data_IF_603881514367
#
_entry.id   IF_603881514367
#
_cell.length_a   1.000
_cell.length_b   1.000
_cell.length_c   1.000
_cell.angle_alpha   90.00
_cell.angle_beta   90.00
_cell.angle_gamma   90.00
#
_symmetry.space_group_name_H-M   'P 1'
#
loop_
_entity.id
_entity.type
_entity.pdbx_description
1 polymer ?
#
# COMPACT_ATOMS: atom_id res chain seq x y z
N UNK A 1 6.02 9.55 -19.58
CA UNK A 1 5.30 8.22 -19.40
C UNK A 1 6.46 7.48 -17.71
N UNK A 2 5.68 6.83 -17.21
CA UNK A 2 6.61 6.61 -15.83
C UNK A 2 7.76 5.64 -16.17
N UNK A 3 8.24 5.91 -15.74
CA UNK A 3 9.25 4.75 -16.01
C UNK A 3 9.38 3.72 -15.14
N UNK A 4 9.30 2.62 -15.57
CA UNK A 4 9.14 1.36 -14.05
C UNK A 4 10.16 1.40 -13.28
N UNK A 5 11.23 2.00 -13.35
CA UNK A 5 12.49 2.25 -12.59
C UNK A 5 12.02 3.86 -11.24
N UNK A 6 11.26 4.64 -12.15
CA UNK A 6 10.26 5.70 -11.13
C UNK A 6 9.36 4.84 -9.88
N UNK A 7 8.58 3.61 -10.76
CA UNK A 7 7.48 2.99 -9.90
C UNK A 7 8.08 2.16 -8.88
N UNK A 8 8.98 1.31 -8.87
CA UNK A 8 10.15 1.11 -7.77
C UNK A 8 10.54 1.30 -7.00
N UNK A 9 11.04 2.89 -6.95
CA UNK A 9 11.59 3.32 -6.18
C UNK A 9 10.17 4.24 -5.20
N UNK A 10 9.26 4.56 -6.02
CA UNK A 10 8.00 4.71 -5.22
C UNK A 10 6.95 3.47 -4.50
N UNK A 11 7.20 2.48 -5.10
CA UNK A 11 7.17 1.24 -4.41
C UNK A 11 8.00 0.62 -3.00
N UNK A 12 9.60 1.76 -2.94
CA UNK A 12 10.31 1.75 -1.52
C UNK A 12 9.64 2.61 -0.25
N UNK A 13 9.12 3.40 -0.79
CA UNK A 13 8.61 4.24 0.50
C UNK A 13 7.39 3.40 1.00
N UNK A 14 6.36 3.10 -0.06
CA UNK A 14 5.25 2.22 0.67
C UNK A 14 5.57 1.16 1.78
N UNK A 15 6.51 0.24 1.09
CA UNK A 15 6.70 -0.62 1.70
C UNK A 15 7.73 -0.55 3.53
N UNK A 16 8.13 0.73 3.25
CA UNK A 16 8.80 1.30 4.24
C UNK A 16 7.39 1.65 5.28
N UNK A 17 6.57 2.67 4.67
CA UNK A 17 5.41 2.90 5.77
C UNK A 17 4.73 1.69 6.21
N UNK A 18 4.38 0.62 5.31
CA UNK A 18 3.31 0.10 5.68
C UNK A 18 4.59 -0.86 7.35
N UNK A 19 5.82 -1.53 6.73
CA UNK A 19 6.87 -2.07 7.98
C UNK A 19 6.51 -1.34 9.15
N UNK A 20 6.88 0.27 8.77
CA UNK A 20 6.77 1.38 10.11
C UNK A 20 5.34 1.28 10.94
N UNK A 21 4.09 1.10 10.14
CA UNK A 21 2.81 1.31 10.60
C UNK A 21 2.49 0.03 11.63
N UNK A 22 3.45 -1.52 11.39
CA UNK A 22 3.69 -2.77 11.82
C UNK A 22 4.54 -2.66 12.87
N UNK A 23 5.51 -1.68 12.87
CA UNK A 23 5.92 -1.64 14.19
C UNK A 23 6.00 -0.72 14.89
N UNK A 24 5.11 0.72 14.43
CA UNK A 24 4.01 1.05 15.61
C UNK A 24 3.33 0.47 16.56
N UNK A 25 2.51 -0.63 15.97
CA UNK A 25 1.14 -1.30 16.41
C UNK A 25 2.05 -2.36 17.57
N UNK A 26 3.41 -2.75 17.33
CA UNK A 26 4.10 -3.72 18.28
C UNK A 26 4.25 -3.33 19.89
N UNK A 27 3.96 -2.04 19.87
CA UNK A 27 3.80 -0.81 21.01
C UNK A 27 2.98 -1.02 21.76
N UNK A 28 1.46 -2.04 21.58
CA UNK A 28 0.64 -2.76 22.32
C UNK A 28 0.58 -3.39 23.44
N UNK A 29 -0.30 -3.28 24.45
CA UNK A 29 0.17 -3.89 25.52
C UNK A 29 -0.82 -5.06 26.07
N UNK A 30 -0.82 -5.69 26.62
CA UNK A 30 -1.64 -7.12 27.85
C UNK A 30 -2.29 -7.82 26.77
N UNK A 31 -3.89 -7.76 26.51
CA UNK A 31 -4.68 -8.11 26.50
C UNK A 31 -5.06 -7.40 24.66
N UNK A 32 -4.18 -6.02 24.53
CA UNK A 32 -4.64 -5.79 23.24
C UNK A 32 -3.24 -6.32 21.92
N UNK A 33 -2.44 -6.98 22.55
CA UNK A 33 -1.51 -7.86 21.73
C UNK A 33 -2.35 -8.84 21.42
N UNK A 34 -2.85 -8.37 20.01
CA UNK A 34 -3.31 -9.54 19.12
C UNK A 34 -3.06 -9.39 17.62
N UNK A 35 -3.32 -10.49 16.83
CA UNK A 35 -2.96 -10.53 15.75
C UNK A 35 -4.83 -10.30 14.88
N UNK A 36 -5.28 -8.90 14.60
CA UNK A 36 -6.45 -8.20 14.40
C UNK A 36 -6.44 -8.18 12.72
N UNK A 37 -7.92 -8.14 12.21
CA UNK A 37 -7.83 -7.87 10.58
C UNK A 37 -6.86 -6.56 10.20
N UNK A 38 -6.47 -5.96 10.83
CA UNK A 38 -5.23 -4.52 10.66
C UNK A 38 -3.89 -5.15 10.52
N UNK A 39 -3.79 -6.15 11.13
CA UNK A 39 -2.70 -7.23 11.19
C UNK A 39 -2.34 -7.72 9.70
N UNK A 40 -3.49 -8.60 9.41
CA UNK A 40 -3.60 -9.38 8.17
C UNK A 40 -3.16 -8.50 7.18
N UNK A 41 -4.48 -7.62 6.96
CA UNK A 41 -4.34 -6.70 5.93
C UNK A 41 -2.71 -5.85 5.59
N UNK A 42 -1.93 -5.54 6.67
CA UNK A 42 -0.44 -4.64 6.37
C UNK A 42 -0.07 -5.96 5.92
N UNK A 43 0.17 -7.38 6.78
CA UNK A 43 1.05 -8.76 6.07
C UNK A 43 0.84 -8.34 4.44
N UNK A 44 -0.42 -8.65 4.20
CA UNK A 44 -0.91 -9.07 2.69
C UNK A 44 -0.02 -7.94 1.83
N UNK A 45 -0.61 -6.58 2.63
CA UNK A 45 0.00 -5.38 1.95
C UNK A 45 1.64 -5.36 1.44
N UNK A 46 2.43 -6.15 2.60
CA UNK A 46 3.67 -5.82 2.52
C UNK A 46 4.23 -6.51 1.54
N UNK A 47 3.41 -7.95 1.39
CA UNK A 47 3.85 -9.02 0.79
C UNK A 47 3.64 -8.56 -0.98
N UNK A 48 2.36 -7.74 -1.41
CA UNK A 48 2.19 -7.76 -2.42
C UNK A 48 3.34 -6.66 -2.81
N UNK A 49 3.37 -5.49 -2.19
CA UNK A 49 4.45 -4.74 -2.30
C UNK A 49 5.71 -5.66 -2.68
N UNK A 50 5.97 -6.45 -1.96
CA UNK A 50 7.15 -7.16 -2.38
C UNK A 50 7.67 -8.06 -3.32
N UNK A 51 5.73 -8.60 -3.37
CA UNK A 51 5.74 -9.18 -4.94
C UNK A 51 5.65 -8.65 -6.41
N UNK A 52 5.31 -7.32 -6.44
CA UNK A 52 5.19 -6.36 -7.40
C UNK A 52 6.27 -5.87 -7.93
N UNK A 53 7.23 -5.35 -6.77
CA UNK A 53 8.50 -4.97 -6.87
C UNK A 53 9.46 -5.94 -7.52
N UNK A 54 9.39 -7.31 -7.54
CA UNK A 54 10.22 -8.53 -8.23
C UNK A 54 9.56 -8.36 -9.06
N UNK A 55 8.52 -7.99 -9.58
CA UNK A 55 7.87 -8.26 -11.12
C UNK A 55 8.05 -7.24 -11.87
N UNK A 56 8.18 -5.78 -11.13
CA UNK A 56 8.42 -4.70 -12.10
C UNK A 56 10.08 -4.96 -12.11
N UNK A 57 11.37 -5.24 -11.22
CA UNK A 57 12.66 -5.44 -11.54
C UNK A 57 12.54 -6.84 -12.68
N UNK A 58 12.23 -7.96 -12.71
CA UNK A 58 11.90 -8.73 -14.08
C UNK A 58 11.55 -7.69 -15.51
N UNK A 59 10.57 -6.93 -15.47
CA UNK A 59 10.12 -6.38 -16.83
C UNK A 59 11.43 -5.23 -16.56
N UNK A 60 12.39 -4.72 -16.09
CA UNK A 60 12.98 -3.86 -16.15
C UNK A 60 14.11 -4.64 -17.20
N UNK A 61 14.57 -5.27 -16.13
CA UNK A 61 15.70 -6.31 -17.28
C UNK A 61 15.21 -7.18 -18.83
N UNK A 62 14.18 -7.32 -18.63
CA UNK A 62 13.81 -7.97 -20.14
C UNK A 62 13.76 -6.31 -21.17
N UNK A 63 13.40 -5.48 -20.34
CA UNK A 63 13.56 -4.03 -21.48
C UNK A 63 14.77 -3.76 -21.39
N UNK A 64 15.96 -3.84 -20.40
CA UNK A 64 16.83 -3.93 -21.04
C UNK A 64 17.99 -4.93 -22.01
N UNK A 65 17.54 -6.08 -22.00
CA UNK A 65 17.90 -7.13 -22.89
C UNK A 65 17.53 -6.63 -24.71
N UNK A 66 15.68 -6.40 -24.49
CA UNK A 66 14.97 -5.86 -25.67
C UNK A 66 15.50 -5.07 -26.69
N UNK A 67 16.31 -3.82 -25.56
CA UNK A 67 16.74 -2.74 -26.20
C UNK A 67 18.18 -2.81 -26.67
N UNK A 68 19.18 -3.54 -26.05
CA UNK A 68 20.52 -4.36 -26.39
C UNK A 68 20.31 -4.85 -27.88
N UNK A 69 19.39 -5.95 -28.08
CA UNK A 69 18.49 -6.79 -29.39
C UNK A 69 18.28 -5.70 -30.64
N UNK A 70 17.65 -4.51 -30.13
CA UNK A 70 17.50 -3.53 -31.03
C UNK A 70 18.62 -2.65 -31.71
N UNK A 71 19.41 -2.11 -30.18
CA UNK A 71 20.67 -1.70 -30.71
C UNK A 71 22.13 -2.35 -31.82
N UNK A 72 21.91 -3.95 -32.08
CA UNK A 72 22.81 -4.57 -32.49
C UNK A 72 21.52 -5.08 -33.94
N UNK A 73 20.48 -4.86 -33.82
CA UNK A 73 20.05 -4.75 -34.92
C UNK A 73 20.04 -3.54 -35.83
N UNK A 74 20.22 -2.15 -35.11
CA UNK A 74 20.24 -0.94 -35.66
C UNK A 74 21.91 -0.99 -36.30
N UNK A 75 22.46 -1.55 -35.75
CA UNK A 75 23.99 -1.63 -36.19
C UNK A 75 24.48 -2.38 -37.37
N UNK A 76 23.57 -3.99 -37.50
CA UNK A 76 23.66 -4.52 -38.70
C UNK A 76 23.20 -3.46 -39.78
N UNK A 77 21.66 -3.05 -39.74
CA UNK A 77 21.16 -2.33 -40.66
C UNK A 77 22.31 -1.08 -41.35
N UNK A 78 22.52 -0.73 -40.25
CA UNK A 78 24.06 0.93 -40.35
C UNK A 78 25.33 0.25 -40.65
N UNK A 79 25.50 -0.89 -41.08
CA UNK A 79 26.76 -1.25 -41.95
C UNK A 79 26.06 -1.57 -43.21
N UNK A 80 25.09 -2.63 -43.18
CA UNK A 80 24.77 -2.81 -44.63
C UNK A 80 24.69 -1.77 -45.54
N UNK A 81 24.12 -0.53 -44.63
CA UNK A 81 23.75 0.44 -45.82
C UNK A 81 24.80 1.39 -46.17
N UNK A 82 25.85 1.11 -45.01
CA UNK A 82 26.90 1.76 -45.15
C UNK A 82 28.03 1.22 -46.12
N UNK A 83 27.75 -0.10 -46.61
CA UNK A 83 28.85 -0.70 -47.44
C UNK A 83 27.98 -0.44 -48.65
N UNK A 84 26.50 -0.59 -48.68
CA UNK A 84 25.89 -0.08 -49.75
C UNK A 84 26.29 1.22 -50.56
N UNK A 85 26.34 2.29 -49.71
CA UNK A 85 26.98 3.72 -50.08
C UNK A 85 28.00 3.52 -51.10
N UNK A 86 29.13 3.02 -49.91
CA UNK A 86 30.49 2.51 -50.94
C UNK A 86 30.45 1.77 -52.12
N UNK A 87 29.54 0.78 -52.15
CA UNK A 87 29.32 0.30 -53.27
C UNK A 87 29.16 0.88 -54.14
N UNK A 88 28.05 2.13 -54.31
CA UNK A 88 27.13 3.03 -55.54
C UNK A 88 28.67 4.42 -55.57
N UNK A 89 29.35 4.59 -54.81
CA UNK A 89 30.43 5.85 -54.95
C UNK A 89 30.99 4.86 -55.96
N UNK A 90 31.27 3.51 -55.94
CA UNK A 90 32.59 2.64 -56.46
C UNK A 90 31.81 2.69 -57.87
N UNK A 91 30.26 2.34 -58.33
CA UNK A 91 29.82 1.47 -59.72
C UNK A 91 29.41 3.41 -60.02
N UNK A 92 29.54 4.77 -59.30
CA UNK A 92 29.16 5.76 -59.80
C UNK A 92 30.41 6.26 -60.82
N UNK A 93 31.87 5.77 -59.62
CA UNK A 93 33.00 6.54 -60.38
C UNK A 93 33.52 5.52 -61.60
N UNK A 94 33.01 4.41 -61.75
CA UNK A 94 33.14 3.39 -62.55
C UNK A 94 32.31 3.96 -64.09
N UNK A 95 30.93 4.42 -63.77
CA UNK A 95 30.40 5.16 -64.69
C UNK A 95 30.64 6.32 -65.51
N UNK A 96 30.99 6.91 -64.56
CA UNK A 96 31.93 8.05 -64.84
C UNK A 96 33.22 8.27 -65.76
N UNK A 97 33.80 7.02 -66.12
CA UNK A 97 35.16 6.91 -66.29
C UNK A 97 35.08 7.22 -67.83
N UNK A 98 35.91 7.15 -69.00
CA UNK A 98 35.97 7.44 -70.39
C UNK A 98 37.58 7.07 -71.00
N UNK A 99 37.46 6.62 -71.87
CA UNK A 99 39.28 6.05 -72.57
C UNK A 99 39.94 7.09 -72.23
N UNK A 100 39.79 8.85 -71.83
CA UNK A 100 40.68 9.27 -71.42
C UNK A 100 40.97 9.87 -70.00
N UNK A 101 40.07 9.10 -69.14
CA UNK A 101 40.21 9.68 -67.94
C UNK A 101 41.52 8.86 -67.36
N UNK A 102 42.36 10.08 -66.25
CA UNK A 102 43.08 9.78 -65.84
C UNK A 102 43.46 8.25 -64.88
N UNK A 103 44.61 7.47 -64.66
CA UNK A 103 44.51 6.21 -63.89
C UNK A 103 43.89 5.30 -64.40
N UNK A 104 43.55 4.91 -65.94
CA UNK A 104 43.04 3.96 -66.54
C UNK A 104 44.44 2.96 -66.96
N UNK A 105 44.75 1.90 -66.72
CA UNK A 105 45.76 0.85 -67.16
C UNK A 105 45.46 -0.56 -67.22
N UNK A 106 46.22 -1.28 -68.08
CA UNK A 106 46.41 -3.04 -67.79
C UNK A 106 46.25 -2.95 -66.09
N UNK A 107 45.55 -4.32 -65.88
CA UNK A 107 45.51 -5.05 -64.36
C UNK A 107 46.09 -6.23 -64.69
N UNK A 108 47.25 -6.71 -64.16
CA UNK A 108 47.73 -7.72 -63.72
C UNK A 108 46.76 -9.15 -63.68
N UNK A 109 45.57 -8.67 -62.61
CA UNK A 109 44.62 -9.81 -62.60
C UNK A 109 43.33 -9.14 -62.54
N UNK A 110 42.92 -8.91 -63.41
CA UNK A 110 41.38 -8.60 -63.52
C UNK A 110 40.46 -9.71 -63.50
N UNK A 111 40.51 -10.48 -64.07
CA UNK A 111 39.73 -11.52 -64.39
C UNK A 111 39.45 -12.45 -62.78
N UNK A 112 40.21 -12.10 -61.65
CA UNK A 112 40.22 -12.76 -60.57
C UNK A 112 39.29 -12.76 -59.73
N UNK A 113 38.32 -13.84 -59.71
CA UNK A 113 36.82 -13.89 -58.54
C UNK A 113 37.38 -13.91 -56.78
N UNK A 114 37.50 -12.81 -56.41
CA UNK A 114 37.66 -12.77 -54.81
C UNK A 114 37.46 -13.88 -54.31
N UNK A 115 38.06 -13.80 -53.12
CA UNK A 115 37.03 -15.12 -52.34
C UNK A 115 36.09 -14.52 -51.23
N UNK A 116 35.26 -15.26 -50.94
CA UNK A 116 33.99 -14.93 -50.74
C UNK A 116 33.36 -14.08 -51.44
N UNK A 117 33.49 -13.73 -52.75
CA UNK A 117 31.81 -13.41 -53.58
C UNK A 117 31.29 -13.89 -53.39
N UNK A 118 30.19 -13.36 -52.92
CA UNK A 118 28.55 -13.47 -53.43
C UNK A 118 28.05 -13.35 -54.08
N UNK A 119 26.86 -14.25 -54.90
CA UNK A 119 25.59 -14.02 -55.63
C UNK A 119 25.05 -12.84 -55.49
N UNK A 120 23.84 -12.32 -56.58
CA UNK A 120 23.33 -11.44 -56.10
C UNK A 120 22.13 -11.48 -55.27
N UNK A 121 21.44 -13.21 -55.05
CA UNK A 121 20.71 -13.82 -54.71
C UNK A 121 21.35 -13.55 -53.33
N UNK A 122 22.06 -13.74 -52.60
CA UNK A 122 22.55 -14.16 -51.51
C UNK A 122 23.06 -12.61 -51.13
N UNK A 123 23.28 -11.59 -51.71
CA UNK A 123 23.28 -10.07 -51.34
C UNK A 123 21.94 -9.43 -51.07
N UNK A 124 20.86 -9.87 -51.77
CA UNK A 124 19.63 -9.51 -51.85
C UNK A 124 18.81 -10.57 -50.46
N UNK A 125 19.16 -11.67 -50.02
CA UNK A 125 18.53 -12.52 -49.20
C UNK A 125 19.12 -12.01 -47.98
N UNK A 126 20.23 -11.20 -47.93
CA UNK A 126 21.33 -10.61 -46.66
C UNK A 126 20.70 -9.18 -46.38
N UNK A 127 20.22 -8.70 -46.83
CA UNK A 127 19.16 -7.23 -46.81
C UNK A 127 17.88 -7.93 -46.40
N UNK A 128 17.36 -8.91 -47.27
CA UNK A 128 16.11 -9.03 -46.77
C UNK A 128 16.22 -9.46 -45.19
N UNK A 129 17.03 -10.19 -44.65
CA UNK A 129 17.11 -11.03 -43.58
C UNK A 129 17.41 -9.72 -42.33
N UNK A 130 18.45 -8.82 -42.87
CA UNK A 130 18.72 -7.50 -41.87
C UNK A 130 17.02 -6.80 -41.67
N UNK A 131 16.62 -6.57 -41.84
CA UNK A 131 15.33 -5.99 -42.37
C UNK A 131 14.22 -6.51 -41.76
N UNK A 132 13.89 -7.82 -41.91
CA UNK A 132 12.95 -8.82 -41.32
C UNK A 132 13.29 -9.19 -39.74
N UNK A 133 14.73 -9.52 -39.64
CA UNK A 133 15.20 -9.37 -37.99
C UNK A 133 15.24 -7.95 -37.48
N UNK A 134 15.17 -6.87 -38.36
CA UNK A 134 15.05 -5.57 -37.36
C UNK A 134 13.10 -5.21 -37.05
N UNK A 135 12.49 -5.26 -37.91
CA UNK A 135 10.93 -5.65 -38.07
C UNK A 135 10.51 -6.41 -36.78
N UNK A 136 11.31 -7.66 -36.77
CA UNK A 136 11.10 -9.19 -35.33
C UNK A 136 11.32 -8.01 -34.22
N UNK A 137 12.60 -7.48 -33.99
CA UNK A 137 12.59 -6.89 -32.95
C UNK A 137 12.03 -5.24 -32.78
N UNK A 138 11.47 -4.92 -33.62
CA UNK A 138 10.54 -3.65 -32.99
C UNK A 138 9.02 -3.99 -32.68
N UNK A 139 8.74 -4.91 -33.32
CA UNK A 139 7.49 -6.35 -33.10
C UNK A 139 7.55 -6.32 -31.28
N UNK A 140 8.76 -7.17 -31.07
CA UNK A 140 9.16 -7.52 -29.85
C UNK A 140 8.73 -6.60 -28.73
N UNK A 141 9.36 -4.99 -28.66
CA UNK A 141 9.42 -3.91 -28.28
C UNK A 141 8.35 -3.46 -27.75
N UNK A 142 7.07 -3.56 -29.32
CA UNK A 142 6.07 -2.93 -29.01
C UNK A 142 5.43 -3.70 -28.11
N UNK A 143 5.36 -5.51 -28.17
CA UNK A 143 4.49 -6.42 -26.85
C UNK A 143 4.91 -5.99 -25.42
N UNK A 144 6.38 -6.13 -25.73
CA UNK A 144 6.70 -6.02 -24.27
C UNK A 144 6.52 -4.18 -23.87
N UNK A 145 6.62 -3.30 -24.33
CA UNK A 145 6.02 -2.23 -23.97
C UNK A 145 4.60 -2.24 -23.64
N UNK A 146 3.69 -2.80 -23.93
CA UNK A 146 2.33 -2.86 -23.87
C UNK A 146 2.10 -4.38 -22.39
N UNK A 147 2.65 -4.96 -22.76
CA UNK A 147 3.35 -6.09 -20.94
C UNK A 147 3.62 -5.20 -19.93
N UNK A 148 4.36 -4.27 -20.06
CA UNK A 148 4.94 -3.40 -19.14
C UNK A 148 3.69 -2.38 -18.59
N UNK A 149 3.16 -1.55 -19.72
CA UNK A 149 2.04 -1.02 -18.82
C UNK A 149 0.47 -1.80 -18.74
N UNK A 150 0.47 -2.94 -18.59
CA UNK A 150 -0.48 -3.31 -18.48
C UNK A 150 -0.21 -4.28 -16.72
N UNK A 151 0.96 -4.42 -16.89
CA UNK A 151 1.57 -4.87 -15.46
C UNK A 151 1.90 -3.32 -14.35
N UNK A 152 2.17 -2.48 -14.83
CA UNK A 152 2.20 -1.20 -14.47
C UNK A 152 0.68 -1.16 -13.56
N UNK A 153 -0.61 -1.11 -14.86
CA UNK A 153 -1.92 -0.85 -14.51
C UNK A 153 -2.55 -1.80 -13.43
N UNK A 154 -2.12 -2.77 -13.88
CA UNK A 154 -2.57 -4.05 -12.54
C UNK A 154 -2.01 -3.63 -11.35
N UNK A 155 -0.67 -3.75 -11.15
CA UNK A 155 0.25 -3.38 -9.54
C UNK A 155 -0.79 -2.22 -9.28
N UNK A 156 -0.88 -1.13 -9.64
CA UNK A 156 -1.32 0.03 -9.02
C UNK A 156 -2.77 -0.32 -8.75
N UNK A 157 -3.47 -1.27 -9.71
CA UNK A 157 -5.17 -1.21 -8.98
C UNK A 157 -5.22 -2.08 -8.02
N UNK A 158 -3.64 -3.47 -8.00
CA UNK A 158 -3.91 -4.42 -6.29
C UNK A 158 -3.03 -3.76 -5.51
N UNK A 159 -2.57 -2.64 -5.38
CA UNK A 159 -1.80 -2.14 -4.59
C UNK A 159 -3.07 -0.89 -4.20
N UNK A 160 -3.65 -0.41 -4.64
CA UNK A 160 -4.77 0.88 -4.76
C UNK A 160 -6.17 -0.09 -3.57
N UNK A 161 -6.14 -1.48 -3.97
CA UNK A 161 -7.29 -2.20 -3.47
C UNK A 161 -6.60 -2.65 -1.65
N UNK A 162 -5.08 -2.70 -1.55
CA UNK A 162 -4.67 -3.10 -0.42
C UNK A 162 -4.88 -2.06 0.41
N UNK A 163 -3.91 -0.65 0.21
CA UNK A 163 -4.13 0.63 0.66
C UNK A 163 -5.46 0.99 1.45
N UNK A 164 -6.59 0.76 0.46
CA UNK A 164 -7.97 1.00 1.07
C UNK A 164 -8.47 -0.04 1.65
N UNK A 165 -8.31 -1.14 2.21
CA UNK A 165 -8.40 -2.53 3.00
C UNK A 165 -8.17 -2.34 4.33
N UNK A 166 -6.46 -1.73 3.95
CA UNK A 166 -5.93 -1.47 5.54
C UNK A 166 -6.61 -0.43 6.32
N UNK A 167 -6.24 0.79 4.85
CA UNK A 167 -7.30 2.02 5.80
C UNK A 167 -8.62 1.84 6.15
N UNK A 168 -9.35 1.18 5.65
CA UNK A 168 -10.60 0.63 5.87
C UNK A 168 -10.98 -0.37 7.45
N UNK A 169 -9.56 -1.44 7.83
CA UNK A 169 -9.85 -2.08 8.95
C UNK A 169 -9.10 -1.45 9.70
N UNK A 170 -8.06 -0.66 9.32
CA UNK A 170 -7.59 0.48 10.61
C UNK A 170 -8.43 1.23 11.46
N UNK A 171 -9.39 2.01 10.32
CA UNK A 171 -10.40 2.94 10.86
C UNK A 171 -11.89 2.19 11.45
N UNK A 172 -12.04 0.82 11.24
CA UNK A 172 -13.05 0.07 11.55
C UNK A 172 -12.20 -0.47 13.18
N UNK A 173 -11.10 -0.90 13.28
CA UNK A 173 -10.37 -0.99 14.55
C UNK A 173 -10.67 -0.13 15.30
N UNK A 174 -9.89 1.21 14.94
CA UNK A 174 -10.41 2.26 15.96
C UNK A 174 -11.72 2.63 16.32
N UNK A 175 -12.82 2.76 15.54
CA UNK A 175 -13.99 2.60 16.05
C UNK A 175 -14.43 1.62 17.01
N UNK A 176 -13.90 0.32 17.03
CA UNK A 176 -13.78 -0.53 18.02
C UNK A 176 -13.75 -0.24 19.16
N UNK A 177 -11.94 0.25 18.89
CA UNK A 177 -11.35 0.57 20.38
C UNK A 177 -12.22 1.54 21.43
N UNK A 178 -12.60 2.75 20.32
CA UNK A 178 -13.20 3.62 20.89
C UNK A 178 -14.72 3.12 21.59
N UNK A 179 -15.29 2.33 21.18
CA UNK A 179 -16.56 1.51 21.57
C UNK A 179 -16.28 1.13 23.02
N UNK A 180 -15.32 0.59 22.94
CA UNK A 180 -14.96 -0.38 24.21
C UNK A 180 -13.95 0.50 25.15
N UNK A 181 -13.54 1.54 24.78
CA UNK A 181 -12.91 2.70 25.55
C UNK A 181 -14.24 3.20 26.13
N UNK A 182 -15.27 3.71 25.53
CA UNK A 182 -15.97 4.53 26.03
C UNK A 182 -17.30 3.25 27.04
N UNK A 183 -17.34 2.51 26.90
CA UNK A 183 -17.93 1.11 27.64
C UNK A 183 -17.26 1.42 29.12
N UNK A 184 -15.94 1.11 29.43
CA UNK A 184 -15.21 1.44 30.44
C UNK A 184 -15.05 2.41 30.81
N UNK A 185 -15.26 3.62 30.93
CA UNK A 185 -15.40 4.73 30.98
C UNK A 185 -17.03 4.59 32.10
N UNK A 186 -17.66 4.45 31.16
CA UNK A 186 -19.25 4.68 31.63
C UNK A 186 -19.33 3.31 32.88
N UNK A 187 -18.49 2.36 32.90
CA UNK A 187 -18.59 1.32 33.79
C UNK A 187 -17.45 1.86 35.10
N UNK A 188 -16.73 2.48 35.10
CA UNK A 188 -15.69 3.61 36.06
C UNK A 188 -16.54 4.55 36.76
N UNK A 189 -17.47 4.89 35.89
CA UNK A 189 -18.01 6.01 36.33
C UNK A 189 -19.41 5.67 37.22
N UNK A 190 -19.85 4.09 36.97
CA UNK A 190 -21.28 3.48 37.77
C UNK A 190 -20.47 2.87 38.93
N UNK A 191 -18.89 2.46 38.77
CA UNK A 191 -18.31 1.66 40.03
C UNK A 191 -17.85 2.95 40.91
N UNK A 192 -17.61 3.87 40.68
CA UNK A 192 -17.42 5.36 41.17
C UNK A 192 -18.60 5.90 41.96
N UNK A 193 -19.79 5.60 41.84
CA UNK A 193 -21.28 5.87 42.18
C UNK A 193 -21.22 5.09 42.74
N UNK A 194 -21.25 3.26 43.03
CA UNK A 194 -21.47 2.15 43.27
C UNK A 194 -20.45 2.36 44.99
N UNK A 195 -19.41 2.93 44.98
CA UNK A 195 -17.94 3.07 45.85
C UNK A 195 -19.11 4.25 47.27
N UNK A 196 -19.35 5.23 46.33
CA UNK A 196 -19.74 6.62 46.98
C UNK A 196 -21.32 5.77 48.03
N UNK A 197 -22.03 5.05 47.50
CA UNK A 197 -23.02 4.71 48.06
C UNK A 197 -23.25 3.64 49.29
N UNK A 198 -22.13 3.07 49.00
CA UNK A 198 -21.31 1.94 50.06
C UNK A 198 -20.86 3.08 51.25
N UNK A 199 -19.91 3.79 51.01
CA UNK A 199 -19.41 4.45 51.81
C UNK A 199 -20.88 5.27 52.77
N UNK A 200 -21.42 6.04 52.25
CA UNK A 200 -22.74 6.74 52.55
C UNK A 200 -23.57 5.63 53.86
N UNK A 201 -23.46 4.16 53.31
CA UNK A 201 -24.53 3.18 54.04
C UNK A 201 -23.22 2.71 55.10
N UNK A 202 -21.74 2.83 55.08
CA UNK A 202 -21.42 2.23 56.32
C UNK A 202 -21.44 3.60 57.17
N UNK A 203 -21.34 4.82 56.87
CA UNK A 203 -21.16 6.11 57.62
C UNK A 203 -22.81 5.87 58.25
N UNK A 204 -24.21 5.27 57.61
CA UNK A 204 -24.99 5.33 58.07
C UNK A 204 -25.10 4.22 59.10
N UNK A 205 -24.11 3.17 58.81
CA UNK A 205 -24.57 2.19 59.86
C UNK A 205 -23.43 2.22 61.24
N UNK A 206 -22.19 2.97 60.75
CA UNK A 206 -21.40 3.38 61.97
C UNK A 206 -22.08 4.49 62.77
N UNK A 207 -23.28 5.47 62.46
CA UNK A 207 -23.91 6.68 63.48
C UNK A 207 -25.10 5.73 63.97
N UNK A 208 -25.63 4.87 63.36
CA UNK A 208 -26.83 3.46 63.84
C UNK A 208 -26.54 2.70 65.39
N UNK A 209 -25.08 2.15 65.12
CA UNK A 209 -24.64 2.23 65.94
C UNK A 209 -24.00 2.25 67.07
N UNK A 210 -23.49 3.98 67.03
CA UNK A 210 -23.69 4.75 67.99
C UNK A 210 -24.68 5.37 68.69
N UNK A 211 -25.66 5.06 67.82
CA UNK A 211 -26.88 5.53 68.46
C UNK A 211 -27.45 4.61 69.58
N UNK A 212 -26.70 3.66 69.32
CA UNK A 212 -27.12 2.36 70.51
C UNK A 212 -26.54 2.14 71.65
N UNK A 213 -25.33 2.95 71.75
CA UNK A 213 -24.39 3.25 72.91
C UNK A 213 -25.11 3.82 73.98
N UNK A 214 -25.37 4.70 73.93
CA UNK A 214 -26.82 5.53 75.52
C UNK A 214 -27.48 4.79 75.71
N UNK A 215 -28.20 4.03 75.07
CA UNK A 215 -29.44 2.89 75.45
C UNK A 215 -28.48 1.84 76.06
N UNK A 216 -27.39 1.31 75.73
CA UNK A 216 -26.99 0.20 76.38
C UNK A 216 -26.25 0.94 77.63
N UNK A 217 -25.62 1.82 77.88
CA UNK A 217 -25.06 2.67 78.66
C UNK A 217 -26.08 2.51 80.14
N UNK A 218 -27.26 2.84 79.89
CA UNK A 218 -28.04 3.83 80.52
C UNK A 218 -28.64 2.01 80.82
N UNK A 219 -28.71 1.50 80.39
CA UNK A 219 -29.12 -0.13 80.98
C UNK A 219 -28.06 -0.69 82.07
N UNK A 220 -26.84 -0.94 81.48
CA UNK A 220 -25.56 -1.12 82.12
C UNK A 220 -25.61 -0.58 83.80
N UNK A 221 -25.73 0.81 83.45
CA UNK A 221 -25.90 1.64 84.96
C UNK A 221 -27.27 1.30 85.79
N UNK A 222 -28.07 1.75 85.41
CA UNK A 222 -29.17 0.56 86.17
C UNK A 222 -29.41 -0.16 86.34
N UNK A 223 -28.41 -1.68 86.02
CA UNK A 223 -28.37 -3.03 86.92
C UNK A 223 -27.18 -2.91 87.95
N UNK A 224 -26.02 -2.10 87.42
CA UNK A 224 -25.03 -2.01 88.52
C UNK A 224 -25.80 -0.89 89.72
N UNK A 225 -26.33 0.00 89.97
CA UNK A 225 -26.52 1.03 90.76
C UNK A 225 -27.16 -0.33 91.47
N UNK A 226 -28.55 -1.43 90.77
CA UNK A 226 -29.53 -2.27 91.53
C UNK A 226 -28.44 -3.32 92.71
N UNK A 227 -26.91 -3.33 92.32
CA UNK A 227 -26.38 -4.11 92.62
C UNK A 227 -25.75 -3.55 94.30
N UNK A 228 -26.22 -2.26 94.68
CA UNK A 228 -25.60 -1.27 95.75
C UNK A 228 -26.72 -1.95 96.89
N UNK A 229 -27.66 -2.57 96.61
CA UNK A 229 -28.96 -2.70 97.25
C UNK A 229 -28.81 -3.22 98.81
N UNK A 230 -28.77 -3.19 100.01
CA UNK A 230 -28.28 -3.42 100.78
C UNK A 230 -29.28 -4.87 101.25
N UNK A 231 -28.23 -5.94 102.17
CA UNK A 231 -29.21 -7.27 102.72
C UNK A 231 -30.44 -7.53 101.56
N UNK A 232 -31.26 -8.02 102.34
CA UNK A 232 -32.34 -8.70 101.78
C UNK A 232 -33.19 -7.83 100.53
N UNK A 233 -32.86 -6.40 100.15
CA UNK A 233 -33.62 -5.82 99.51
C UNK A 233 -32.51 -6.23 98.02
N UNK A 234 -31.27 -6.86 97.98
CA UNK A 234 -30.67 -7.11 96.71
C UNK A 234 -31.57 -8.87 96.11
N UNK A 235 -32.22 -8.11 95.24
CA UNK A 235 -33.29 -9.09 94.95
C UNK A 235 -33.40 -8.89 93.65
N UNK A 236 -33.52 -10.33 92.64
CA UNK A 236 -33.62 -10.40 91.36
C UNK A 236 -35.21 -10.11 90.91
N UNK A 237 -35.89 -9.10 91.21
CA UNK A 237 -36.87 -8.33 90.98
C UNK A 237 -37.39 -8.15 89.34
N UNK A 238 -39.17 -8.09 88.98
CA UNK A 238 -39.30 -7.82 87.22
C UNK A 238 -38.27 -6.95 86.63
N UNK A 239 -38.12 -5.92 87.44
CA UNK A 239 -37.44 -4.80 86.76
C UNK A 239 -35.66 -5.18 86.37
N UNK A 240 -35.15 -5.80 87.69
CA UNK A 240 -33.96 -6.68 87.39
C UNK A 240 -33.51 -7.60 85.99
N UNK A 241 -34.61 -8.04 85.30
CA UNK A 241 -35.15 -9.47 84.30
C UNK A 241 -35.04 -8.43 83.15
N UNK A 242 -35.93 -7.51 83.27
CA UNK A 242 -36.04 -6.78 82.39
C UNK A 242 -34.89 -6.16 81.47
N UNK A 243 -34.16 -5.13 82.29
CA UNK A 243 -32.97 -4.24 82.26
C UNK A 243 -31.77 -5.25 81.52
N UNK A 244 -31.82 -6.16 81.87
CA UNK A 244 -31.00 -7.50 81.68
C UNK A 244 -31.35 -8.03 80.07
N UNK A 245 -32.64 -7.99 79.74
CA UNK A 245 -33.38 -8.55 78.57
C UNK A 245 -32.74 -7.20 77.38
N UNK A 246 -33.43 -6.25 78.11
CA UNK A 246 -33.23 -4.58 77.46
C UNK A 246 -31.22 -4.82 76.92
N UNK A 247 -30.46 -5.11 77.96
CA UNK A 247 -28.74 -4.76 77.66
C UNK A 247 -28.72 -5.82 76.35
N UNK A 248 -29.14 -7.34 76.65
CA UNK A 248 -28.97 -8.43 76.05
C UNK A 248 -29.07 -8.18 74.58
N UNK A 249 -30.46 -7.58 74.40
CA UNK A 249 -31.16 -7.20 73.24
C UNK A 249 -30.89 -6.22 71.95
N UNK A 250 -30.31 -4.75 72.96
CA UNK A 250 -29.19 -3.72 72.64
C UNK A 250 -27.92 -4.29 71.83
N UNK A 251 -27.46 -5.51 72.39
CA UNK A 251 -26.28 -5.83 72.04
C UNK A 251 -26.12 -6.90 71.05
N UNK A 252 -27.26 -7.50 70.83
CA UNK A 252 -27.14 -8.47 70.12
C UNK A 252 -27.83 -7.70 68.77
N UNK A 253 -28.14 -6.15 69.15
CA UNK A 253 -28.99 -5.54 67.69
C UNK A 253 -27.09 -5.03 67.24
N UNK A 254 -26.44 -4.51 68.12
CA UNK A 254 -25.09 -3.91 67.70
C UNK A 254 -24.39 -5.00 67.36
N UNK A 255 -24.33 -6.25 67.88
CA UNK A 255 -23.32 -7.45 66.90
C UNK A 255 -24.03 -7.44 65.64
N UNK A 256 -25.13 -7.30 65.03
CA UNK A 256 -25.93 -7.84 64.07
C UNK A 256 -25.53 -6.66 62.98
N UNK A 257 -24.92 -5.25 63.46
CA UNK A 257 -25.19 -4.00 62.88
C UNK A 257 -23.21 -4.05 62.74
N UNK A 258 -22.98 -4.40 63.10
CA UNK A 258 -21.13 -4.61 63.33
C UNK A 258 -21.00 -5.70 62.06
N UNK A 259 -21.28 -6.84 62.32
CA UNK A 259 -21.29 -7.95 61.08
C UNK A 259 -21.93 -7.52 59.97
N UNK A 260 -22.65 -6.62 59.61
CA UNK A 260 -23.10 -5.83 58.38
C UNK A 260 -22.14 -4.94 58.34
N UNK A 261 -21.75 -4.33 58.62
CA UNK A 261 -20.87 -3.24 58.29
C UNK A 261 -19.80 -4.07 58.21
N UNK A 262 -19.24 -5.19 58.40
CA UNK A 262 -18.00 -6.16 57.87
C UNK A 262 -18.21 -6.21 56.79
N UNK A 263 -19.56 -6.84 55.88
CA UNK A 263 -19.83 -7.16 55.09
C UNK A 263 -19.54 -6.00 53.78
N UNK A 264 -19.90 -4.50 54.26
CA UNK A 264 -20.04 -3.36 53.70
C UNK A 264 -18.71 -3.07 53.51
N UNK A 265 -17.84 -3.07 54.56
CA UNK A 265 -16.27 -2.96 53.93
C UNK A 265 -15.42 -4.32 53.17
N UNK A 266 -16.02 -5.04 53.21
CA UNK A 266 -15.73 -5.88 52.06
C UNK A 266 -15.95 -6.16 50.76
N UNK A 267 -16.82 -5.88 50.59
CA UNK A 267 -17.86 -5.00 49.78
C UNK A 267 -17.10 -4.08 48.61
N UNK A 268 -16.55 -2.99 49.49
CA UNK A 268 -16.07 -1.88 49.59
C UNK A 268 -14.62 -2.18 48.67
N UNK A 269 -14.10 -2.99 49.58
CA UNK A 269 -12.44 -3.16 48.96
C UNK A 269 -12.65 -3.58 47.57
N UNK A 270 -13.72 -4.53 47.17
CA UNK A 270 -13.87 -5.77 46.17
C UNK A 270 -13.98 -4.56 45.35
N UNK A 271 -15.23 -3.69 45.00
CA UNK A 271 -15.38 -2.68 44.55
C UNK A 271 -14.27 -1.73 43.89
N UNK A 272 -13.18 -1.35 44.88
CA UNK A 272 -12.41 -0.37 44.56
C UNK A 272 -11.21 -1.21 44.00
N UNK A 273 -11.05 -2.71 44.43
CA UNK A 273 -9.99 -3.93 43.38
C UNK A 273 -10.82 -3.97 41.69
N UNK A 274 -11.97 -3.80 41.70
CA UNK A 274 -12.39 -3.83 40.08
C UNK A 274 -12.43 -2.53 39.50
N UNK A 275 -12.42 -1.19 40.34
CA UNK A 275 -12.40 -0.25 39.89
C UNK A 275 -10.62 0.37 39.28
N UNK A 276 -9.77 -0.36 39.89
CA UNK A 276 -8.61 -0.02 39.80
C UNK A 276 -8.38 -0.98 38.34
N UNK A 277 -8.93 -2.18 38.12
CA UNK A 277 -8.56 -3.00 37.03
C UNK A 277 -9.19 -2.45 35.63
N UNK A 278 -10.59 -1.82 35.78
CA UNK A 278 -10.87 -0.85 34.80
C UNK A 278 -10.17 0.45 34.76
N UNK A 279 -9.65 0.63 35.46
CA UNK A 279 -8.80 1.74 35.41
C UNK A 279 -7.53 1.41 34.49
N UNK A 280 -6.94 0.58 34.86
CA UNK A 280 -6.07 -0.60 34.11
C UNK A 280 -6.03 -0.33 32.64
N UNK A 281 -7.34 -0.93 32.34
CA UNK A 281 -7.85 -1.56 31.33
C UNK A 281 -8.11 -0.27 30.61
N UNK A 282 -8.58 0.68 30.83
CA UNK A 282 -8.42 2.38 29.98
C UNK A 282 -7.32 2.50 29.62
N UNK A 283 -6.06 2.57 31.00
CA UNK A 283 -4.97 3.24 30.35
C UNK A 283 -4.32 2.54 29.10
N UNK A 284 -4.91 1.02 29.06
CA UNK A 284 -4.74 -0.13 28.03
C UNK A 284 -4.83 0.56 26.41
N UNK A 285 -6.44 0.38 26.70
CA UNK A 285 -6.89 0.96 25.68
C UNK A 285 -6.87 2.19 25.08
N UNK A 286 -6.40 3.26 25.85
CA UNK A 286 -6.28 4.48 25.30
C UNK A 286 -4.48 4.22 24.36
N UNK A 287 -3.59 3.50 24.90
CA UNK A 287 -2.56 2.77 24.97
C UNK A 287 -2.67 3.35 23.00
N UNK A 288 -3.48 1.75 23.08
CA UNK A 288 -3.49 1.05 21.33
C UNK A 288 -4.92 2.08 20.67
N UNK A 289 -5.32 3.06 20.99
CA UNK A 289 -5.82 3.95 20.19
C UNK A 289 -4.91 4.84 19.61
N UNK A 290 -3.81 5.47 21.02
CA UNK A 290 -2.97 6.47 20.45
C UNK A 290 -2.41 5.71 19.24
N UNK A 291 -1.89 4.26 19.36
CA UNK A 291 -0.88 3.60 18.35
C UNK A 291 -1.19 3.26 17.10
N UNK A 292 -2.96 3.28 16.90
CA UNK A 292 -4.06 2.48 16.17
C UNK A 292 -3.88 4.03 15.32
N UNK A 293 -3.99 5.53 15.77
CA UNK A 293 -4.27 6.62 15.20
C UNK A 293 -2.66 7.64 14.32
N UNK A 294 -1.90 6.84 15.02
CA UNK A 294 -0.55 7.12 14.56
C UNK A 294 -0.33 6.28 13.15
N UNK A 295 -0.69 4.79 13.56
CA UNK A 295 -0.85 3.89 12.58
C UNK A 295 -1.73 4.29 10.77
N UNK A 296 -2.56 5.02 11.37
CA UNK A 296 -3.48 5.28 9.89
C UNK A 296 -2.89 7.15 9.55
N UNK A 297 -2.47 7.95 10.61
CA UNK A 297 -1.33 9.03 10.04
C UNK A 297 -0.36 8.65 9.17
N UNK A 298 0.50 7.74 9.56
CA UNK A 298 1.72 7.45 9.19
C UNK A 298 1.44 6.39 7.49
N UNK A 299 0.52 5.30 7.74
CA UNK A 299 -0.07 4.69 6.29
C UNK A 299 -0.24 5.97 5.53
N UNK A 300 -0.94 6.94 5.84
CA UNK A 300 -2.11 8.26 4.93
C UNK A 300 -1.05 9.06 4.58
N UNK A 301 0.11 9.14 5.11
CA UNK A 301 1.53 9.91 4.56
C UNK A 301 1.51 10.20 2.61
N UNK A 302 1.63 11.24 2.44
CA UNK A 302 1.68 11.20 0.86
C UNK A 302 3.05 10.62 0.66
N UNK A 303 2.89 10.42 -1.06
CA UNK A 303 3.93 10.03 -1.69
C UNK A 303 4.93 11.37 -1.82
N UNK A 304 6.04 11.22 -1.36
CA UNK A 304 7.53 12.43 -1.93
C UNK A 304 7.30 12.47 -3.91
N UNK A 305 7.44 13.63 -3.76
CA UNK A 305 7.47 13.74 -5.39
C UNK A 305 8.78 12.93 -6.28
N UNK A 306 8.96 12.54 -7.46
CA UNK A 306 10.28 11.35 -7.62
C UNK A 306 11.06 12.59 -8.15
N UNK A 307 12.23 12.19 -7.64
CA UNK A 307 13.70 13.59 -8.09
C UNK A 307 13.93 13.40 -9.64
N UNK A 308 13.57 14.77 -10.05
CA UNK A 308 13.74 15.11 -11.65
C UNK A 308 15.08 13.97 -11.84
N UNK A 309 14.99 13.38 -13.22
CA UNK A 309 15.44 12.80 -13.67
C UNK A 309 16.63 13.25 -14.96
N UNK A 310 17.97 13.51 -14.24
CA UNK A 310 19.01 14.14 -15.89
C UNK A 310 18.81 12.95 -17.10
N UNK A 311 18.27 13.86 -17.87
CA UNK A 311 17.95 14.13 -19.50
C UNK A 311 19.57 13.31 -19.72
N UNK A 312 20.76 13.12 -19.39
CA UNK A 312 21.71 13.51 -19.93
C UNK A 312 22.61 12.23 -19.55
N UNK A 313 21.84 11.36 -18.85
CA UNK A 313 22.49 9.91 -18.35
C UNK A 313 22.08 8.90 -19.37
N UNK A 314 20.62 8.93 -19.92
CA UNK A 314 20.33 8.20 -21.30
C UNK A 314 20.84 8.64 -22.27
N UNK A 315 21.10 9.77 -22.78
CA UNK A 315 21.82 9.79 -24.21
C UNK A 315 23.31 9.64 -24.01
N UNK A 316 24.00 9.45 -22.99
CA UNK A 316 25.40 8.95 -22.51
C UNK A 316 25.68 7.92 -23.25
N UNK A 317 24.69 6.59 -22.50
CA UNK A 317 24.65 4.96 -21.72
C UNK A 317 24.18 4.65 -22.82
N UNK A 318 23.12 5.48 -24.09
CA UNK A 318 22.51 5.27 -25.46
C UNK A 318 23.23 4.78 -26.60
N UNK A 319 24.41 5.92 -26.70
CA UNK A 319 25.06 5.99 -27.63
C UNK A 319 24.22 6.91 -28.83
N UNK A 320 22.71 7.50 -28.32
CA UNK A 320 22.31 8.19 -29.18
C UNK A 320 22.90 9.23 -29.84
N UNK A 321 24.15 9.88 -30.14
CA UNK A 321 24.50 10.73 -30.66
C UNK A 321 24.42 10.97 -32.13
N UNK A 322 23.27 11.39 -32.78
CA UNK A 322 23.67 11.12 -34.66
C UNK A 322 24.88 11.79 -34.73
N UNK A 323 25.64 10.97 -35.66
CA UNK A 323 27.14 11.28 -35.74
C UNK A 323 26.25 12.30 -37.10
N UNK A 324 26.70 13.34 -36.51
CA UNK A 324 26.31 14.68 -37.30
C UNK A 324 26.79 14.34 -39.26
N UNK A 325 26.05 14.34 -39.54
CA UNK A 325 25.09 15.19 -41.07
C UNK A 325 25.51 13.66 -41.75
N UNK A 326 24.35 13.27 -42.44
CA UNK A 326 24.17 12.66 -43.56
C UNK A 326 23.31 13.97 -44.12
N UNK A 327 23.52 15.32 -44.59
CA UNK A 327 22.75 16.01 -45.81
C UNK A 327 24.32 16.35 -46.12
N UNK A 328 23.56 16.80 -47.42
CA UNK A 328 23.76 17.61 -48.78
C UNK A 328 24.86 16.82 -49.39
N UNK A 329 24.95 15.77 -50.31
CA UNK A 329 24.82 15.77 -51.85
C UNK A 329 23.52 15.24 -52.23
N UNK A 330 22.93 16.14 -53.27
CA UNK A 330 22.25 15.86 -54.08
C UNK A 330 21.62 14.69 -54.67
N UNK A 331 20.46 14.98 -53.84
CA UNK A 331 19.01 14.19 -54.71
C UNK A 331 19.08 14.71 -56.02
N UNK A 332 19.47 13.55 -57.23
CA UNK A 332 19.07 13.23 -58.26
C UNK A 332 18.01 12.53 -58.04
N UNK A 333 17.04 12.78 -58.54
CA UNK A 333 15.74 12.30 -58.63
C UNK A 333 16.20 10.43 -59.42
N UNK A 334 15.81 9.36 -58.84
CA UNK A 334 15.90 8.43 -59.75
C UNK A 334 14.88 7.84 -60.17
N UNK A 335 14.67 8.02 -61.71
CA UNK A 335 13.56 7.73 -62.34
C UNK A 335 12.42 6.59 -61.36
N UNK A 336 11.13 6.59 -61.71
CA UNK A 336 10.51 5.28 -61.05
C UNK A 336 10.78 4.02 -61.62
N UNK A 337 10.49 3.22 -60.86
CA UNK A 337 10.97 1.83 -61.28
C UNK A 337 10.17 1.18 -62.99
N UNK A 338 9.39 1.94 -62.74
CA UNK A 338 8.32 0.97 -64.17
C UNK A 338 9.15 1.85 -65.59
N UNK A 339 10.14 2.27 -65.61
CA UNK A 339 11.39 2.32 -67.01
C UNK A 339 12.40 1.84 -67.21
N UNK A 340 12.29 0.39 -66.27
CA UNK A 340 13.76 -0.63 -66.61
C UNK A 340 13.31 -1.44 -67.39
N UNK A 341 13.03 -1.84 -68.59
CA UNK A 341 13.09 -3.12 -69.70
C UNK A 341 13.48 -4.57 -68.97
N UNK A 342 12.68 -5.48 -68.36
CA UNK A 342 12.74 -6.63 -68.20
C UNK A 342 12.27 -7.31 -66.68
N UNK A 343 11.67 -6.02 -65.67
CA UNK A 343 11.25 -6.96 -64.51
C UNK A 343 9.13 -7.04 -64.84
N UNK A 344 9.23 -8.82 -64.93
CA UNK A 344 8.25 -8.88 -64.90
C UNK A 344 7.68 -9.32 -63.48
N UNK A 345 6.54 -8.31 -63.18
CA UNK A 345 5.68 -8.71 -61.52
C UNK A 345 5.14 -9.59 -62.12
N UNK A 346 5.09 -10.36 -61.09
CA UNK A 346 4.41 -11.75 -60.82
C UNK A 346 3.49 -10.68 -59.99
N UNK A 347 1.84 -11.60 -60.40
CA UNK A 347 0.87 -11.06 -59.01
C UNK A 347 0.73 -12.03 -58.21
N UNK A 348 0.19 -11.59 -57.12
CA UNK A 348 -0.58 -12.69 -56.49
C UNK A 348 -0.17 -12.81 -54.80
N UNK A 349 -0.20 -12.08 -53.98
CA UNK A 349 -0.56 -12.66 -52.72
C UNK A 349 -1.85 -11.61 -52.12
N UNK A 350 -3.52 -12.23 -52.27
CA UNK A 350 -4.16 -11.80 -51.69
C UNK A 350 -4.31 -12.19 -50.10
N UNK A 351 -3.85 -10.92 -49.59
CA UNK A 351 -4.63 -11.01 -47.91
C UNK A 351 -5.49 -9.46 -47.27
N UNK A 352 -7.10 -10.39 -47.23
CA UNK A 352 -7.70 -9.53 -46.91
C UNK A 352 -7.60 -9.05 -45.26
N UNK A 353 -8.13 -7.65 -45.42
CA UNK A 353 -8.42 -6.88 -44.33
C UNK A 353 -9.50 -6.10 -44.44
N UNK A 354 -10.96 -6.31 -44.09
CA UNK A 354 -11.94 -5.75 -43.99
C UNK A 354 -11.60 -5.31 -42.61
N UNK A 355 -11.92 -4.04 -42.31
CA UNK A 355 -12.91 -2.97 -41.13
C UNK A 355 -12.05 -1.93 -40.81
N UNK A 356 -12.45 -0.66 -41.45
CA UNK A 356 -12.52 0.83 -40.94
C UNK A 356 -14.13 1.06 -41.82
N UNK A 357 -14.85 1.70 -41.07
CA UNK A 357 -14.84 2.64 -40.25
C UNK A 357 -15.94 3.53 -40.40
N UNK A 358 -17.00 3.94 -39.81
CA UNK A 358 -17.53 4.96 -39.81
C UNK A 358 -16.49 6.62 -39.94
N UNK A 359 -17.46 7.68 -41.17
CA UNK A 359 -17.38 8.65 -40.53
C UNK A 359 -18.10 9.82 -41.22
N UNK A 360 -18.74 10.18 -41.03
CA UNK A 360 -19.44 11.52 -41.57
C UNK A 360 -18.72 12.52 -42.77
N UNK A 361 -20.09 12.46 -43.40
CA UNK A 361 -19.53 13.13 -43.90
C UNK A 361 -21.46 14.26 -44.28
N UNK A 362 -21.89 15.13 -43.81
CA UNK A 362 -22.72 15.90 -44.40
C UNK A 362 -22.37 17.12 -45.75
N UNK A 363 -22.71 17.72 -46.98
CA UNK A 363 -23.06 18.47 -46.96
C UNK A 363 -24.78 19.02 -47.36
N UNK A 364 -24.97 20.12 -46.99
CA UNK A 364 -25.74 20.87 -47.35
C UNK A 364 -26.56 21.47 -48.89
N UNK A 365 -27.79 20.98 -49.07
CA UNK A 365 -28.25 22.11 -50.25
C UNK A 365 -29.46 22.47 -50.25
N UNK A 366 -30.14 23.34 -50.34
CA UNK A 366 -31.62 24.14 -50.35
C UNK A 366 -32.45 23.35 -51.06
N UNK A 367 -33.67 23.39 -50.67
CA UNK A 367 -34.96 23.61 -51.71
C UNK A 367 -35.67 24.29 -50.75
N UNK A 368 -36.43 25.80 -51.52
CA UNK A 368 -37.73 26.08 -51.47
C UNK A 368 -38.99 25.19 -51.48
N UNK A 369 -40.04 25.11 -50.73
CA UNK A 369 -41.27 25.53 -50.74
C UNK A 369 -41.91 26.34 -50.09
N UNK A 370 -43.03 27.53 -50.58
CA UNK A 370 -43.86 28.24 -49.95
C UNK A 370 -45.35 27.64 -49.62
N UNK A 371 -45.68 28.43 -48.96
CA UNK A 371 -47.28 28.33 -48.83
C UNK A 371 -48.22 28.43 -47.38
N UNK A 372 -48.85 29.68 -47.35
CA UNK A 372 -49.88 30.38 -46.35
C UNK A 372 -49.17 29.85 -44.73
#
# INVERSE_FOLDING_TARGET
>A
MVAPEDELEQRHFDLETGLETLAIREGRRTVDVVKDGVEVELNQEVQVIKDYRSELQERCNQAFEQLSRLQEARQKLQSDITDKYKALDIDGLCLSMTPQSPNISFKPHCMRMPKDTVTVQQWQDHSRHNKERADYQMCQSRRLRDAIMASLAQGRNRLDAHHTAVQFALRQRLHELHQTHDDLVWQRTKLEQEIATVEEDIRRLEAAIRDKDPYRKLAETRLEYRMDRPNMELAYDPPWHGLREERLSIQATQELLNGRLQQLWDALDRLRRQLAAVNEDISVKANSIRLDRLSLETHGRTRPPAPPKDRNYLDKVLLLRPEKTICERGVHYLPRPDLLPGYQTEQDCSYTAGCSGNQYRRPCHNDRVLGC
#
